data_IF_420513419012
#
_entry.id   IF_420513419012
#
_cell.length_a   1.000
_cell.length_b   1.000
_cell.length_c   1.000
_cell.angle_alpha   90.00
_cell.angle_beta   90.00
_cell.angle_gamma   90.00
#
_symmetry.space_group_name_H-M   'P 1'
#
loop_
_entity.id
_entity.type
_entity.pdbx_description
1 polymer ?
#
# COMPACT_ATOMS: atom_id res chain seq x y z
N UNK A 1 67.98 15.36 -2.84
CA UNK A 1 67.63 14.73 -1.72
C UNK A 1 66.36 15.89 -1.17
N UNK A 2 66.37 16.90 -2.23
CA UNK A 2 65.59 17.78 -1.44
C UNK A 2 64.19 17.44 -2.84
N UNK A 3 64.15 17.35 -3.71
CA UNK A 3 63.28 16.39 -4.34
C UNK A 3 62.48 15.04 -4.40
N UNK A 4 63.02 14.34 -3.46
CA UNK A 4 62.63 13.18 -3.09
C UNK A 4 61.55 13.22 -1.69
N UNK A 5 62.39 14.20 -0.75
CA UNK A 5 61.28 14.88 -0.32
C UNK A 5 59.95 15.63 0.04
N UNK A 6 59.92 16.63 -1.54
CA UNK A 6 58.77 17.17 -2.38
C UNK A 6 58.00 15.99 -2.47
N UNK A 7 58.60 15.08 -3.58
CA UNK A 7 57.81 13.85 -4.04
C UNK A 7 57.08 13.14 -2.92
N UNK A 8 57.38 12.96 -2.16
CA UNK A 8 56.61 12.27 -1.04
C UNK A 8 55.78 12.92 -0.21
N UNK A 9 56.18 14.53 0.38
CA UNK A 9 54.87 15.29 0.75
C UNK A 9 53.58 14.98 -0.20
N UNK A 10 53.64 15.25 -1.64
CA UNK A 10 52.82 15.03 -2.89
C UNK A 10 51.89 14.17 -2.73
N UNK A 11 52.84 12.60 -2.64
CA UNK A 11 52.28 11.77 -2.44
C UNK A 11 51.33 11.30 -1.30
N UNK A 12 51.79 11.70 0.10
CA UNK A 12 50.77 11.71 0.97
C UNK A 12 49.97 12.68 0.77
N UNK A 13 49.95 13.90 0.68
CA UNK A 13 48.54 14.72 0.39
C UNK A 13 47.38 14.25 -0.56
N UNK A 14 47.79 13.50 -1.76
CA UNK A 14 47.20 13.09 -2.41
C UNK A 14 46.68 11.92 -2.00
N UNK A 15 46.97 11.16 -1.20
CA UNK A 15 46.09 10.04 -0.58
C UNK A 15 45.54 10.59 0.45
N UNK A 16 45.83 11.71 1.80
CA UNK A 16 45.35 12.48 2.02
C UNK A 16 43.81 12.67 1.89
N UNK A 17 43.70 12.88 0.72
CA UNK A 17 42.57 13.67 -0.30
C UNK A 17 41.64 12.53 -0.58
N UNK A 18 42.40 11.51 -1.18
CA UNK A 18 41.45 10.30 -1.60
C UNK A 18 40.62 9.47 -0.28
N UNK A 19 41.31 9.68 0.61
CA UNK A 19 40.60 9.07 2.34
C UNK A 19 39.81 10.12 2.41
N UNK A 20 39.28 11.40 2.44
CA UNK A 20 38.19 12.25 2.51
C UNK A 20 37.10 11.97 1.63
N UNK A 21 37.61 11.57 0.55
CA UNK A 21 36.52 11.65 -0.80
C UNK A 21 35.43 10.62 -0.67
N UNK A 22 35.79 9.54 0.51
CA UNK A 22 34.97 8.43 0.64
C UNK A 22 33.75 8.98 1.96
N UNK A 23 34.17 10.32 2.43
CA UNK A 23 32.95 10.63 3.19
C UNK A 23 31.95 11.16 2.70
N UNK A 24 31.61 11.67 2.02
CA UNK A 24 30.33 11.67 0.60
C UNK A 24 30.38 10.95 0.18
N UNK A 25 29.80 9.62 0.72
CA UNK A 25 29.48 9.29 -0.49
C UNK A 25 28.04 9.93 -1.62
N UNK A 26 28.00 10.26 -2.48
CA UNK A 26 27.01 10.65 -4.05
C UNK A 26 26.48 9.54 -3.60
N UNK A 27 24.55 9.67 -3.14
CA UNK A 27 23.93 8.85 -3.91
C UNK A 27 22.69 9.16 -4.58
N UNK A 28 23.97 8.71 -5.92
CA UNK A 28 23.16 8.37 -7.11
C UNK A 28 22.23 8.24 -7.45
N UNK A 29 22.12 6.79 -6.81
CA UNK A 29 21.03 6.11 -6.80
C UNK A 29 20.02 6.34 -6.12
N UNK A 30 19.98 7.05 -4.72
CA UNK A 30 18.56 7.37 -3.99
C UNK A 30 18.00 8.50 -4.67
N UNK A 31 18.97 9.76 -4.86
CA UNK A 31 18.30 10.56 -5.69
C UNK A 31 17.19 10.35 -7.30
N UNK A 32 17.88 9.44 -7.78
CA UNK A 32 17.64 8.98 -9.13
C UNK A 32 16.09 8.30 -8.77
N UNK A 33 16.08 7.38 -7.81
CA UNK A 33 14.73 6.35 -7.59
C UNK A 33 14.20 7.39 -6.22
N UNK A 34 14.11 8.81 -5.72
CA UNK A 34 13.03 9.01 -5.05
C UNK A 34 11.78 9.29 -5.15
N UNK A 35 10.57 8.90 -4.46
CA UNK A 35 9.95 8.68 -4.79
C UNK A 35 9.14 7.13 -5.40
N UNK A 36 9.95 7.02 -6.29
CA UNK A 36 9.34 5.61 -7.42
C UNK A 36 8.62 4.34 -6.60
N UNK A 37 8.80 4.14 -5.67
CA UNK A 37 8.01 3.55 -4.48
C UNK A 37 6.70 3.74 -4.09
N UNK A 38 6.70 5.09 -3.92
CA UNK A 38 5.20 5.64 -3.54
C UNK A 38 4.85 6.15 -5.19
N UNK A 39 5.02 6.50 -6.04
CA UNK A 39 4.50 6.26 -7.25
C UNK A 39 3.88 4.88 -7.82
N UNK A 40 4.54 4.22 -7.29
CA UNK A 40 4.02 2.54 -7.98
C UNK A 40 3.19 2.27 -6.58
N UNK A 41 3.39 2.58 -5.79
CA UNK A 41 1.86 1.81 -5.11
C UNK A 41 0.73 3.30 -4.89
N UNK A 42 1.13 4.54 -5.34
CA UNK A 42 -0.05 4.97 -6.07
C UNK A 42 -0.74 4.35 -7.61
N UNK A 43 -0.18 3.94 -7.90
CA UNK A 43 -0.63 3.22 -9.20
C UNK A 43 -1.29 2.52 -9.33
N UNK A 44 -1.01 1.33 -8.45
CA UNK A 44 -1.90 0.20 -7.63
C UNK A 44 -2.92 0.81 -6.63
N UNK A 45 -3.09 1.34 -6.12
CA UNK A 45 -4.15 1.74 -5.20
C UNK A 45 -4.95 2.65 -5.88
N UNK A 46 -4.79 3.76 -6.64
CA UNK A 46 -5.69 4.67 -7.72
C UNK A 46 -6.48 4.01 -8.75
N UNK A 47 -7.68 3.91 -8.16
CA UNK A 47 -8.43 2.74 -9.61
C UNK A 47 -8.94 4.17 -10.93
N UNK A 48 -8.68 5.65 -10.41
CA UNK A 48 -8.91 6.13 -11.48
C UNK A 48 -8.09 7.47 -11.55
N UNK A 49 -6.72 7.39 -12.28
CA UNK A 49 -5.97 8.51 -12.41
C UNK A 49 -5.97 9.86 -12.66
N UNK A 50 -7.31 9.91 -13.76
CA UNK A 50 -7.60 10.76 -14.13
C UNK A 50 -9.00 11.24 -13.88
N UNK A 51 -9.27 11.01 -12.81
CA UNK A 51 -10.91 11.55 -11.15
C UNK A 51 -10.88 12.62 -11.55
N UNK A 52 -9.09 13.69 -11.15
CA UNK A 52 -9.27 14.97 -11.26
C UNK A 52 -9.89 16.08 -12.20
N UNK A 53 -9.69 15.40 -13.42
CA UNK A 53 -9.98 15.97 -14.48
C UNK A 53 -11.56 15.93 -14.89
N UNK A 54 -12.41 14.83 -14.14
CA UNK A 54 -13.83 14.66 -14.06
C UNK A 54 -14.50 15.52 -13.52
N UNK A 55 -15.10 16.06 -14.43
CA UNK A 55 -16.20 17.41 -13.34
C UNK A 55 -17.54 16.75 -13.29
N UNK A 56 -17.74 15.70 -13.66
CA UNK A 56 -19.55 15.00 -13.60
C UNK A 56 -19.31 14.87 -11.95
N UNK A 57 -20.64 15.16 -11.25
CA UNK A 57 -20.57 15.53 -9.99
C UNK A 57 -20.52 13.84 -9.78
N UNK A 58 -20.08 13.56 -8.84
CA UNK A 58 -20.07 12.02 -8.46
C UNK A 58 -21.53 11.68 -7.65
N UNK A 59 -21.89 10.36 -8.51
CA UNK A 59 -22.94 10.07 -8.41
C UNK A 59 -23.06 9.56 -6.61
N UNK A 60 -23.67 10.29 -5.87
CA UNK A 60 -23.51 9.70 -4.55
C UNK A 60 -23.90 9.10 -4.14
N UNK A 61 -23.72 7.76 -3.03
CA UNK A 61 -25.10 6.90 -2.67
C UNK A 61 -26.41 7.58 -2.38
N UNK A 62 -27.53 7.20 -2.78
CA UNK A 62 -28.77 7.36 -2.38
C UNK A 62 -29.43 7.71 -0.89
N UNK A 63 -30.14 8.34 -0.79
CA UNK A 63 -30.32 8.79 0.89
C UNK A 63 -30.99 7.48 1.14
N UNK A 64 -31.81 6.53 0.04
CA UNK A 64 -32.35 5.33 1.04
C UNK A 64 -31.26 4.44 1.30
N UNK A 65 -30.20 4.17 0.59
CA UNK A 65 -29.12 3.34 0.96
C UNK A 65 -28.44 3.54 2.52
N UNK A 66 -28.42 5.40 2.47
CA UNK A 66 -27.25 5.78 3.01
C UNK A 66 -28.22 5.93 4.73
N UNK A 67 -29.40 5.69 4.42
CA UNK A 67 -30.58 5.96 5.95
C UNK A 67 -30.41 4.21 6.33
N UNK A 68 -30.24 2.98 5.61
CA UNK A 68 -30.48 2.07 5.58
C UNK A 68 -28.71 1.14 5.80
N UNK A 69 -28.03 1.68 5.52
CA UNK A 69 -26.48 1.60 5.66
C UNK A 69 -26.18 1.75 7.61
N UNK A 70 -26.90 2.90 7.68
CA UNK A 70 -26.69 3.90 8.84
C UNK A 70 -27.67 2.95 10.27
N UNK A 71 -28.91 2.48 9.62
CA UNK A 71 -29.58 1.69 10.37
C UNK A 71 -29.02 0.57 10.79
N UNK A 72 -28.57 -0.20 9.46
CA UNK A 72 -27.44 -1.53 10.04
C UNK A 72 -26.40 -1.43 10.78
N UNK A 73 -25.61 -0.35 10.70
CA UNK A 73 -24.68 -0.08 11.31
C UNK A 73 -25.20 0.18 13.28
N UNK A 74 -26.13 0.65 13.99
CA UNK A 74 -26.78 0.62 14.55
C UNK A 74 -27.11 -0.42 15.56
N UNK A 75 -27.71 -1.14 14.33
CA UNK A 75 -28.71 -2.62 14.47
C UNK A 75 -27.46 -3.91 15.26
N UNK A 76 -25.97 -4.08 14.36
CA UNK A 76 -25.05 -4.27 14.53
C UNK A 76 -24.64 -4.26 16.19
N UNK A 77 -24.71 -3.34 16.51
CA UNK A 77 -24.32 -3.18 18.32
C UNK A 77 -25.26 -3.25 18.90
N UNK A 78 -26.73 -3.53 18.87
CA UNK A 78 -27.52 -3.67 20.10
C UNK A 78 -27.97 -5.29 19.55
N UNK A 79 -27.61 -6.38 18.12
CA UNK A 79 -27.70 -7.44 17.77
C UNK A 79 -26.34 -8.11 17.59
N UNK A 80 -25.32 -8.55 18.91
CA UNK A 80 -24.47 -9.52 18.45
C UNK A 80 -24.58 -10.31 17.00
N UNK A 81 -23.71 -10.16 15.74
CA UNK A 81 -23.77 -10.65 14.80
C UNK A 81 -23.51 -11.96 15.32
N UNK A 82 -24.61 -13.48 15.11
CA UNK A 82 -24.59 -14.70 14.95
C UNK A 82 -23.07 -15.27 14.53
N UNK A 83 -22.53 -15.50 15.14
CA UNK A 83 -20.91 -16.14 14.96
C UNK A 83 -21.56 -17.10 14.13
N UNK A 84 -20.68 -17.14 12.68
CA UNK A 84 -20.76 -17.70 11.92
C UNK A 84 -19.97 -19.07 12.52
N UNK A 85 -20.52 -20.23 12.18
CA UNK A 85 -19.98 -21.81 12.83
C UNK A 85 -18.54 -22.15 11.81
N UNK A 86 -17.58 -21.41 12.52
CA UNK A 86 -16.36 -21.78 11.17
C UNK A 86 -16.21 -22.98 10.92
N UNK A 87 -16.96 -24.24 11.41
CA UNK A 87 -16.60 -25.38 11.23
C UNK A 87 -17.48 -25.90 9.82
N UNK A 88 -17.65 -25.15 8.67
CA UNK A 88 -18.30 -25.44 7.23
C UNK A 88 -17.33 -25.53 6.44
N UNK A 89 -15.68 -25.53 6.59
CA UNK A 89 -14.62 -26.30 6.13
C UNK A 89 -14.80 -27.43 5.55
N UNK A 90 -15.68 -27.88 4.54
CA UNK A 90 -15.91 -28.82 4.19
C UNK A 90 -14.29 -30.02 3.75
N UNK A 91 -14.58 -31.07 4.71
CA UNK A 91 -13.73 -32.56 4.81
C UNK A 91 -15.17 -33.04 4.78
N UNK A 92 -15.22 -34.11 3.71
CA UNK A 92 -15.92 -35.30 3.46
C UNK A 92 -16.95 -35.94 4.09
N UNK A 93 -17.90 -35.79 3.06
CA UNK A 93 -19.00 -36.84 3.18
C UNK A 93 -20.75 -36.92 4.33
N UNK A 94 -21.46 -36.61 3.28
CA UNK A 94 -22.61 -37.28 4.11
C UNK A 94 -24.05 -35.68 3.70
N UNK A 95 -24.48 -36.50 1.85
CA UNK A 95 -25.80 -36.06 1.82
C UNK A 95 -26.53 -34.81 2.55
N UNK A 96 -26.99 -33.55 2.30
CA UNK A 96 -27.66 -32.52 2.98
C UNK A 96 -28.38 -31.41 1.42
N UNK A 97 -29.83 -32.71 1.45
CA UNK A 97 -30.63 -31.70 0.24
C UNK A 97 -31.38 -31.09 0.78
N UNK A 98 -31.13 -29.50 0.82
CA UNK A 98 -31.55 -28.22 1.28
C UNK A 98 -33.34 -27.98 -0.40
N UNK A 99 -34.01 -28.54 -0.22
CA UNK A 99 -34.83 -27.86 -1.09
C UNK A 99 -35.78 -26.78 -0.71
N UNK A 100 -35.93 -25.51 -0.97
CA UNK A 100 -36.91 -24.31 -0.32
C UNK A 100 -37.55 -24.36 -1.47
N UNK A 101 -38.55 -25.15 -0.74
CA UNK A 101 -40.17 -24.73 -1.53
C UNK A 101 -40.98 -23.44 -0.78
N UNK A 102 -40.85 -22.32 -2.16
CA UNK A 102 -41.74 -21.22 -1.61
C UNK A 102 -42.99 -21.19 -1.97
N UNK A 103 -44.04 -21.27 -1.01
CA UNK A 103 -45.52 -21.14 -1.65
C UNK A 103 -45.47 -20.14 -0.96
N UNK A 104 -46.24 -19.22 -1.90
CA UNK A 104 -46.83 -17.63 -1.48
C UNK A 104 -48.49 -18.04 -1.07
N UNK A 105 -49.46 -17.13 0.03
CA UNK A 105 -51.03 -17.15 -0.49
C UNK A 105 -51.30 -15.81 -1.32
#
# INVERSE_FOLDING_TARGET
MKNTILDFKLAALLVSTTLMAGCVAPTPHLDEKFGEALNTAKAQQIINPDASQNKDPVAGIDGQAANASIDRYHKSYERPPAQPNVFAIGVGTGTSTSTSTGTTP
#
